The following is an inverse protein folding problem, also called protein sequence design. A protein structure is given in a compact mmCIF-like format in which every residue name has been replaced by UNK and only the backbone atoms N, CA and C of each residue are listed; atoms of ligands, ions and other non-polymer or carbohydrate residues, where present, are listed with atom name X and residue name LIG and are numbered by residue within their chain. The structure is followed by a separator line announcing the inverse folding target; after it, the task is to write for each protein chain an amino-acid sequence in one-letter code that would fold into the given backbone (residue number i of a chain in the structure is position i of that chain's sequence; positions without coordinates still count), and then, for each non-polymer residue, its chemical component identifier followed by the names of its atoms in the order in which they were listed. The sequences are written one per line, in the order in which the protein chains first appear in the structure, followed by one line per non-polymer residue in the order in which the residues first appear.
data_IF_587044578313
#
_entry.id   IF_587044578313
#
_cell.length_a   1.000
_cell.length_b   1.000
_cell.length_c   1.000
_cell.angle_alpha   90.00
_cell.angle_beta   90.00
_cell.angle_gamma   90.00
#
_symmetry.space_group_name_H-M   'P 1'
#
loop_
_entity.id
_entity.type
_entity.pdbx_description
1 polymer ?
#
# COMPACT_ATOMS: atom_id res chain seq x y z
N UNK A 1 -35.88 -0.69 52.26
CA UNK A 1 -34.55 -0.19 52.16
C UNK A 1 -33.33 -0.12 51.39
N UNK A 2 -33.00 -0.96 52.55
CA UNK A 2 -31.36 -1.91 52.26
C UNK A 2 -31.47 -2.79 50.85
N UNK A 3 -32.34 -3.75 50.40
CA UNK A 3 -32.65 -4.81 49.80
C UNK A 3 -32.63 -3.89 48.42
N UNK A 4 -33.52 -2.29 48.21
CA UNK A 4 -33.41 -2.06 47.10
C UNK A 4 -31.97 -0.77 47.28
N UNK A 5 -31.42 -0.42 48.16
CA UNK A 5 -30.10 -0.30 47.74
C UNK A 5 -28.97 -1.08 46.68
N UNK A 6 -28.96 -2.01 47.92
CA UNK A 6 -28.16 -3.19 47.10
C UNK A 6 -28.54 -3.73 45.21
N UNK A 7 -29.95 -3.98 45.00
CA UNK A 7 -29.84 -3.95 43.62
C UNK A 7 -29.71 -3.29 42.97
N UNK A 8 -30.18 -1.28 43.17
CA UNK A 8 -29.67 -0.52 42.60
C UNK A 8 -28.09 -0.52 42.00
N UNK A 9 -27.51 -0.75 43.28
CA UNK A 9 -25.95 -0.37 43.01
C UNK A 9 -25.47 -1.61 42.20
N UNK A 10 -26.06 -3.19 42.43
CA UNK A 10 -25.85 -4.38 41.43
C UNK A 10 -26.38 -3.73 39.73
N UNK A 11 -27.39 -3.35 39.86
CA UNK A 11 -27.91 -3.06 38.47
C UNK A 11 -26.89 -1.60 37.65
N UNK A 12 -26.39 -1.07 38.46
CA UNK A 12 -25.93 0.19 38.17
C UNK A 12 -24.33 -0.29 37.32
N UNK A 13 -23.59 -1.58 37.80
CA UNK A 13 -22.85 -1.86 36.92
C UNK A 13 -22.56 -2.15 35.73
N UNK A 14 -22.42 -1.51 34.89
CA UNK A 14 -22.03 -1.87 32.91
C UNK A 14 -20.80 -2.92 32.71
N UNK A 15 -20.86 -3.92 33.38
CA UNK A 15 -19.58 -5.02 33.01
C UNK A 15 -19.88 -4.75 31.46
N UNK A 16 -20.94 -4.82 30.85
CA UNK A 16 -20.68 -4.78 28.98
C UNK A 16 -19.82 -3.55 28.78
N UNK A 17 -19.85 -2.66 29.42
CA UNK A 17 -18.87 -1.67 29.09
C UNK A 17 -17.79 -1.48 28.25
N UNK A 18 -16.71 -2.19 29.17
CA UNK A 18 -15.76 -2.90 29.22
C UNK A 18 -15.75 -4.06 28.06
N UNK A 19 -16.26 -4.40 27.62
CA UNK A 19 -16.09 -5.54 26.36
C UNK A 19 -16.79 -4.53 25.30
N UNK A 20 -17.35 -3.50 25.64
CA UNK A 20 -18.12 -3.11 23.68
C UNK A 20 -17.34 -2.97 22.83
N UNK A 21 -15.95 -2.12 23.46
CA UNK A 21 -15.13 -1.67 22.40
C UNK A 21 -13.75 -2.54 22.23
N UNK A 22 -13.47 -2.90 22.76
CA UNK A 22 -12.61 -4.07 22.66
C UNK A 22 -12.43 -5.01 21.63
N UNK A 23 -13.73 -5.54 22.04
CA UNK A 23 -14.70 -6.98 20.93
C UNK A 23 -14.76 -6.69 19.47
N UNK A 24 -15.14 -5.49 19.49
CA UNK A 24 -15.52 -5.12 18.36
C UNK A 24 -14.15 -4.95 17.25
N UNK A 25 -13.34 -3.83 18.14
CA UNK A 25 -11.90 -3.74 17.72
C UNK A 25 -11.13 -5.01 17.50
N UNK A 26 -10.91 -5.90 17.85
CA UNK A 26 -10.62 -7.21 17.87
C UNK A 26 -11.02 -7.79 16.89
N UNK A 27 -12.43 -7.61 16.50
CA UNK A 27 -12.92 -8.50 15.42
C UNK A 27 -12.71 -8.00 13.87
N UNK A 28 -12.63 -7.00 14.45
CA UNK A 28 -12.68 -5.99 13.25
C UNK A 28 -11.56 -5.69 12.37
N UNK A 29 -10.27 -5.77 13.40
CA UNK A 29 -8.71 -5.96 12.91
C UNK A 29 -8.44 -7.20 12.49
N UNK A 30 -9.22 -7.94 13.21
CA UNK A 30 -9.04 -9.52 12.71
C UNK A 30 -9.53 -9.95 11.26
N UNK A 31 -10.62 -8.65 10.94
CA UNK A 31 -11.12 -9.17 9.81
C UNK A 31 -10.13 -8.23 8.74
N UNK A 32 -10.34 -7.39 9.08
CA UNK A 32 -8.93 -6.37 8.35
C UNK A 32 -7.83 -7.06 8.08
N UNK A 33 -7.01 -7.91 8.87
CA UNK A 33 -5.95 -8.43 8.48
C UNK A 33 -5.90 -9.80 7.76
N UNK A 34 -7.55 -10.37 7.84
CA UNK A 34 -7.72 -11.43 6.69
C UNK A 34 -8.03 -10.64 5.06
N UNK A 35 -8.72 -9.38 5.20
CA UNK A 35 -8.43 -8.80 3.79
C UNK A 35 -6.71 -8.15 3.52
N UNK A 36 -5.82 -8.20 4.15
CA UNK A 36 -4.45 -7.27 3.71
C UNK A 36 -4.84 -5.84 4.14
N UNK A 37 -5.10 -5.87 5.15
CA UNK A 37 -5.81 -4.34 5.98
C UNK A 37 -4.97 -4.32 7.69
N UNK A 38 -3.70 -4.21 7.47
CA UNK A 38 -3.08 -4.02 8.81
C UNK A 38 -3.40 -2.76 9.70
N UNK A 39 -4.01 -2.68 10.87
CA UNK A 39 -4.37 -1.45 11.58
C UNK A 39 -3.24 -1.77 13.05
N UNK A 40 -2.24 -0.91 12.79
CA UNK A 40 -1.40 -1.01 13.96
C UNK A 40 -1.95 -0.77 15.65
N UNK A 41 -2.60 0.45 15.80
CA UNK A 41 -3.50 0.46 16.95
C UNK A 41 -5.10 0.94 16.55
N UNK A 42 -6.18 0.27 17.78
CA UNK A 42 -7.59 0.12 18.06
C UNK A 42 -7.64 1.85 17.18
N UNK A 43 -7.22 3.43 18.01
CA UNK A 43 -7.17 4.64 17.63
C UNK A 43 -7.00 4.79 15.85
N UNK A 44 -6.33 3.98 15.04
CA UNK A 44 -6.17 4.16 13.89
C UNK A 44 -7.60 3.53 13.18
N UNK A 45 -8.14 2.72 13.78
CA UNK A 45 -9.05 1.60 13.26
C UNK A 45 -10.30 2.59 13.31
N UNK A 46 -9.99 3.43 14.60
CA UNK A 46 -11.51 4.44 14.87
C UNK A 46 -11.57 5.31 13.75
N UNK A 47 -10.42 5.80 13.52
CA UNK A 47 -10.25 7.04 12.98
C UNK A 47 -10.39 6.82 11.39
N UNK A 48 -9.71 6.14 10.93
CA UNK A 48 -10.06 5.75 9.47
C UNK A 48 -11.85 5.75 9.43
N UNK A 49 -12.61 5.04 10.60
CA UNK A 49 -14.34 4.56 10.59
C UNK A 49 -14.64 5.95 10.74
N UNK A 50 -13.84 7.03 10.93
CA UNK A 50 -14.61 8.93 11.18
C UNK A 50 -13.99 9.94 9.68
N UNK A 51 -12.90 9.34 9.00
CA UNK A 51 -12.72 9.92 7.67
C UNK A 51 -13.58 10.58 6.92
N UNK A 52 -13.13 11.74 6.73
CA UNK A 52 -14.05 12.27 5.78
C UNK A 52 -13.13 13.18 3.98
N UNK A 53 -11.63 12.87 4.57
CA UNK A 53 -11.08 12.90 3.94
C UNK A 53 -10.19 12.27 3.26
N UNK A 54 -9.59 12.51 2.06
CA UNK A 54 -8.42 11.25 1.55
C UNK A 54 -7.83 11.81 1.01
N UNK A 55 -6.52 12.14 1.20
CA UNK A 55 -5.56 12.46 0.70
C UNK A 55 -4.61 11.32 -0.10
N UNK A 56 -4.13 11.44 -1.25
CA UNK A 56 -3.50 10.47 -2.08
C UNK A 56 -2.56 11.26 -2.54
N UNK A 57 -1.13 10.85 -2.43
CA UNK A 57 -0.22 10.86 -3.20
C UNK A 57 -0.61 10.75 -4.90
N UNK A 58 -0.06 11.14 -5.70
CA UNK A 58 0.13 11.09 -7.08
C UNK A 58 1.05 9.79 -7.29
N UNK A 59 2.40 9.67 -7.04
CA UNK A 59 3.58 8.95 -7.89
C UNK A 59 3.81 7.99 -7.04
N UNK A 60 3.63 6.06 -7.50
CA UNK A 60 3.53 5.28 -7.19
C UNK A 60 1.96 4.91 -6.01
N UNK A 61 1.63 5.64 -5.78
CA UNK A 61 0.19 5.63 -5.06
C UNK A 61 -0.93 5.59 -5.94
N UNK A 62 -1.41 6.62 -6.63
CA UNK A 62 -2.36 6.47 -7.67
C UNK A 62 -2.05 5.91 -9.13
N UNK A 63 -0.64 6.36 -9.38
CA UNK A 63 -0.02 5.53 -10.50
C UNK A 63 0.38 4.31 -10.23
N UNK A 64 1.27 3.56 -11.29
CA UNK A 64 2.17 2.51 -11.00
C UNK A 64 3.28 2.93 -10.39
N UNK A 65 3.97 4.14 -10.20
CA UNK A 65 5.39 4.61 -9.99
C UNK A 65 6.50 4.28 -11.39
N UNK A 66 6.03 3.88 -12.03
CA UNK A 66 6.84 3.11 -13.10
C UNK A 66 6.64 4.22 -14.57
N UNK A 67 7.44 5.28 -14.81
CA UNK A 67 7.15 6.10 -15.77
C UNK A 67 7.56 5.56 -17.45
N UNK A 68 6.26 5.46 -18.03
CA UNK A 68 7.35 4.78 -19.79
C UNK A 68 7.17 5.94 -20.43
N UNK A 69 8.16 6.21 -21.38
CA UNK A 69 8.06 6.66 -22.77
C UNK A 69 6.22 6.81 -23.42
N UNK A 70 6.37 7.84 -23.89
CA UNK A 70 4.66 7.64 -24.56
C UNK A 70 5.02 8.19 -25.61
N UNK A 71 5.40 9.28 -26.22
CA UNK A 71 5.85 10.42 -27.20
C UNK A 71 7.25 10.55 -27.54
N UNK A 72 7.47 10.47 -28.38
CA UNK A 72 9.27 11.23 -29.08
C UNK A 72 8.98 11.67 -30.34
N UNK A 73 9.80 13.31 -29.79
CA UNK A 73 9.39 14.18 -31.07
C UNK A 73 10.96 14.63 -31.27
N UNK A 74 11.44 14.46 -32.45
CA UNK A 74 12.85 14.77 -32.64
C UNK A 74 12.97 15.93 -33.56
N UNK A 75 13.82 16.57 -33.18
CA UNK A 75 13.88 17.96 -34.00
C UNK A 75 15.29 18.31 -34.87
N UNK A 76 15.38 18.40 -35.99
CA UNK A 76 16.49 18.46 -36.90
C UNK A 76 17.22 16.68 -36.56
N UNK A 77 16.68 15.76 -36.21
CA UNK A 77 17.77 14.40 -36.21
C UNK A 77 16.56 13.51 -36.28
N UNK A 78 16.97 12.08 -36.40
CA UNK A 78 15.98 10.94 -36.93
C UNK A 78 15.77 10.42 -35.05
N UNK A 79 14.66 10.04 -35.00
CA UNK A 79 14.23 9.26 -33.67
C UNK A 79 14.91 8.62 -32.82
N UNK A 80 15.78 7.77 -34.08
CA UNK A 80 16.81 6.51 -33.23
C UNK A 80 18.16 7.61 -32.75
N UNK A 81 18.34 8.78 -33.49
CA UNK A 81 19.91 9.57 -33.14
C UNK A 81 19.12 10.26 -31.81
N UNK A 82 18.23 10.44 -31.36
CA UNK A 82 17.41 11.33 -30.23
C UNK A 82 17.62 10.28 -28.88
N UNK A 83 17.35 8.70 -29.32
CA UNK A 83 16.92 7.72 -28.54
C UNK A 83 18.27 7.63 -27.73
N UNK A 84 19.05 7.44 -29.66
CA UNK A 84 20.83 6.87 -28.43
C UNK A 84 21.55 8.30 -27.98
N UNK A 85 21.01 9.48 -28.49
CA UNK A 85 21.59 10.35 -27.32
C UNK A 85 21.16 10.27 -25.86
N UNK A 86 19.49 10.56 -25.73
CA UNK A 86 18.82 10.59 -24.51
C UNK A 86 19.11 9.50 -24.40
N UNK A 87 19.33 7.93 -24.51
CA UNK A 87 19.49 6.91 -23.14
C UNK A 87 21.21 6.58 -23.00
N UNK A 88 21.96 7.35 -23.77
CA UNK A 88 23.54 7.43 -23.40
C UNK A 88 23.92 8.60 -22.04
N UNK A 89 22.94 9.83 -22.20
CA UNK A 89 22.96 10.82 -21.49
C UNK A 89 22.41 10.34 -20.16
N UNK A 90 21.39 9.22 -20.27
CA UNK A 90 20.47 9.44 -18.92
C UNK A 90 21.11 7.63 -18.02
N UNK A 91 22.21 6.91 -18.81
CA UNK A 91 22.76 5.64 -18.57
C UNK A 91 23.69 6.32 -16.97
N UNK A 92 23.86 7.28 -16.86
CA UNK A 92 24.88 7.92 -15.83
C UNK A 92 23.82 8.37 -14.42
N UNK A 93 22.67 8.29 -14.86
CA UNK A 93 21.71 8.95 -14.09
C UNK A 93 20.45 7.70 -13.24
N UNK A 94 20.72 7.76 -12.16
CA UNK A 94 19.17 6.56 -11.29
C UNK A 94 17.88 7.07 -10.89
N UNK A 95 17.31 8.19 -12.13
CA UNK A 95 16.25 8.67 -11.88
C UNK A 95 14.87 8.17 -12.39
N UNK A 96 14.02 7.55 -11.67
CA UNK A 96 12.98 6.83 -12.45
C UNK A 96 12.75 7.43 -13.97
N UNK A 97 12.73 8.64 -14.54
CA UNK A 97 12.22 8.97 -15.69
C UNK A 97 14.17 8.50 -16.79
N UNK A 98 15.11 8.33 -16.25
CA UNK A 98 16.14 8.19 -16.79
C UNK A 98 15.77 6.40 -17.42
N UNK A 99 15.74 5.63 -16.51
CA UNK A 99 15.04 4.42 -16.31
C UNK A 99 14.32 3.96 -17.08
N UNK A 100 13.01 4.98 -17.39
CA UNK A 100 12.15 5.22 -18.69
C UNK A 100 12.38 5.14 -19.86
N UNK A 101 13.31 5.90 -20.29
CA UNK A 101 14.30 6.65 -21.64
C UNK A 101 15.05 5.07 -21.74
N UNK A 102 15.51 4.81 -20.67
CA UNK A 102 16.85 3.34 -20.97
C UNK A 102 16.21 2.09 -21.15
N UNK A 103 14.77 1.85 -20.82
CA UNK A 103 13.82 1.13 -20.94
C UNK A 103 13.27 1.16 -22.21
N UNK A 104 13.00 2.29 -22.84
CA UNK A 104 12.00 2.54 -24.16
C UNK A 104 13.39 2.12 -25.45
N UNK A 105 14.28 2.88 -25.01
CA UNK A 105 15.73 2.60 -26.03
C UNK A 105 16.13 0.87 -26.39
N UNK A 106 16.02 0.09 -25.27
CA UNK A 106 15.98 -0.77 -25.03
C UNK A 106 17.71 -1.43 -25.26
N UNK A 107 18.05 -2.52 -26.64
CA UNK A 107 19.01 -2.38 -27.43
C UNK A 107 19.12 -2.48 -28.54
N UNK A 108 17.83 -1.59 -29.14
CA UNK A 108 17.93 -1.36 -30.11
C UNK A 108 18.61 -0.33 -30.75
N UNK A 109 19.10 1.00 -29.97
CA UNK A 109 19.50 2.13 -30.21
C UNK A 109 20.88 1.90 -29.42
N UNK A 110 22.18 2.38 -30.23
CA UNK A 110 23.98 1.91 -29.89
C UNK A 110 23.68 2.92 -28.88
N UNK A 111 24.52 2.27 -27.25
CA UNK A 111 25.09 3.68 -26.77
C UNK A 111 26.53 3.80 -26.97
N UNK A 112 26.24 5.50 -27.17
CA UNK A 112 27.35 6.35 -27.20
C UNK A 112 28.21 6.56 -25.70
N UNK A 113 29.45 6.69 -26.50
CA UNK A 113 30.66 7.01 -25.30
C UNK A 113 29.93 8.29 -24.14
N UNK A 114 30.25 8.24 -22.87
CA UNK A 114 29.87 9.27 -22.15
C UNK A 114 31.07 9.65 -21.33
N UNK A 115 31.43 11.10 -21.18
CA UNK A 115 32.06 11.09 -19.77
C UNK A 115 31.63 12.48 -19.04
N UNK A 116 32.01 13.37 -17.85
CA UNK A 116 31.59 14.18 -17.69
C UNK A 116 30.35 14.43 -17.06
N UNK A 117 29.49 13.19 -16.64
CA UNK A 117 28.57 13.08 -15.99
C UNK A 117 28.09 14.33 -15.19
N UNK A 118 27.44 14.69 -14.86
CA UNK A 118 26.79 15.88 -13.98
C UNK A 118 25.28 16.09 -13.79
N UNK A 119 24.80 16.02 -12.42
CA UNK A 119 23.38 15.92 -12.38
C UNK A 119 23.03 17.55 -11.94
N UNK A 120 22.16 18.38 -12.56
CA UNK A 120 21.87 19.50 -12.35
C UNK A 120 20.20 19.34 -11.25
N UNK A 121 20.47 19.79 -10.09
CA UNK A 121 19.33 19.98 -8.82
C UNK A 121 18.46 20.70 -9.70
N UNK A 122 17.79 19.92 -10.05
CA UNK A 122 16.21 20.37 -9.96
C UNK A 122 15.88 20.87 -11.48
N UNK A 123 16.52 20.59 -12.29
CA UNK A 123 16.41 21.26 -13.70
C UNK A 123 17.05 19.76 -14.57
N UNK A 124 17.60 18.79 -14.27
CA UNK A 124 18.15 17.87 -15.50
C UNK A 124 19.61 16.89 -15.04
N UNK A 125 20.39 16.72 -16.07
CA UNK A 125 21.38 15.74 -16.48
C UNK A 125 22.20 16.64 -17.65
N UNK A 126 23.33 16.77 -17.51
CA UNK A 126 24.33 17.20 -18.62
C UNK A 126 25.01 16.44 -18.61
N UNK A 127 26.18 16.25 -19.79
CA UNK A 127 27.27 15.39 -19.88
C UNK A 127 28.09 15.14 -21.24
N UNK A 128 28.82 14.60 -21.49
CA UNK A 128 29.85 14.90 -23.07
C UNK A 128 29.42 13.64 -23.71
N UNK A 129 28.63 13.52 -24.49
CA UNK A 129 28.55 12.20 -25.73
C UNK A 129 28.66 11.94 -27.00
N UNK A 130 30.06 11.38 -26.78
CA UNK A 130 31.02 11.13 -28.29
C UNK A 130 31.23 12.81 -28.61
N UNK A 131 31.80 13.32 -27.64
CA UNK A 131 32.49 14.85 -28.21
C UNK A 131 31.85 16.14 -27.92
N UNK A 132 30.26 15.64 -27.97
CA UNK A 132 28.93 17.05 -27.90
C UNK A 132 28.75 17.09 -26.42
N UNK A 133 28.53 18.27 -26.49
CA UNK A 133 27.89 18.78 -24.74
C UNK A 133 26.40 18.44 -25.05
N UNK A 134 26.01 17.21 -24.50
CA UNK A 134 24.50 17.03 -24.24
C UNK A 134 23.75 17.92 -22.98
N UNK A 135 22.76 18.35 -22.84
CA UNK A 135 22.03 18.92 -21.73
C UNK A 135 20.10 18.13 -21.78
N UNK A 136 19.99 17.40 -21.22
CA UNK A 136 18.32 16.80 -20.92
C UNK A 136 17.87 17.57 -19.86
N UNK A 137 16.96 18.13 -20.00
CA UNK A 137 15.81 18.25 -18.68
C UNK A 137 14.82 19.12 -19.08
N UNK A 138 14.58 19.92 -17.84
CA UNK A 138 12.94 20.87 -18.24
C UNK A 138 13.42 21.79 -18.66
N UNK A 139 12.17 22.13 -19.59
CA UNK A 139 11.50 23.14 -20.28
C UNK A 139 12.28 24.45 -19.94
N UNK A 140 12.11 25.08 -18.13
CA UNK A 140 12.61 26.68 -17.55
C UNK A 140 14.21 26.16 -18.29
N UNK A 141 15.29 25.22 -18.06
CA UNK A 141 16.20 25.48 -17.98
C UNK A 141 16.54 25.22 -19.20
N UNK A 142 15.92 24.60 -20.08
CA UNK A 142 16.75 24.76 -21.54
C UNK A 142 16.24 25.66 -22.19
N UNK A 143 14.95 26.53 -21.92
CA UNK A 143 14.99 27.83 -22.47
C UNK A 143 16.19 29.20 -22.34
N UNK A 144 17.06 28.73 -20.94
CA UNK A 144 18.04 29.24 -20.71
C UNK A 144 19.78 29.75 -21.54
N UNK A 145 19.41 28.36 -22.70
CA UNK A 145 19.90 27.73 -23.20
C UNK A 145 20.02 27.60 -24.82
N UNK A 146 19.06 27.53 -25.04
CA UNK A 146 18.58 27.27 -26.44
C UNK A 146 17.29 28.25 -26.93
N UNK A 147 17.04 28.86 -28.05
CA UNK A 147 15.93 28.99 -28.56
C UNK A 147 14.83 27.60 -28.98
N UNK A 148 14.09 27.64 -28.81
CA UNK A 148 13.01 26.69 -29.03
C UNK A 148 12.13 27.07 -29.82
N UNK A 149 12.20 25.88 -31.10
CA UNK A 149 11.65 26.71 -32.35
C UNK A 149 9.90 26.58 -31.90
N UNK A 150 8.92 27.22 -32.10
CA UNK A 150 7.21 27.92 -32.28
C UNK A 150 6.82 26.15 -32.46
N UNK A 151 7.16 25.06 -33.36
CA UNK A 151 6.86 23.80 -33.30
C UNK A 151 7.35 22.67 -32.42
N UNK A 152 8.13 22.96 -31.36
CA UNK A 152 8.19 22.05 -30.48
C UNK A 152 8.03 23.11 -29.05
N UNK A 153 7.88 23.91 -29.36
CA UNK A 153 6.82 24.62 -28.18
C UNK A 153 5.33 24.52 -27.98
N UNK A 154 4.78 24.54 -29.36
CA UNK A 154 3.29 23.97 -29.41
C UNK A 154 3.24 22.20 -28.88
N UNK A 155 4.71 21.48 -29.47
CA UNK A 155 4.25 20.26 -29.10
C UNK A 155 4.57 20.00 -27.64
N UNK A 156 5.42 20.66 -27.24
CA UNK A 156 5.73 20.42 -25.26
C UNK A 156 4.36 20.95 -24.72
N UNK A 157 3.82 22.30 -25.34
CA UNK A 157 2.91 22.75 -24.55
C UNK A 157 1.68 21.38 -24.63
N UNK A 158 1.30 20.81 -25.85
CA UNK A 158 0.66 19.23 -26.22
C UNK A 158 0.27 18.27 -25.08
N UNK A 159 1.86 18.17 -24.80
CA UNK A 159 2.24 16.82 -24.14
C UNK A 159 1.95 17.07 -22.63
N UNK A 160 2.14 18.50 -22.05
CA UNK A 160 1.90 18.90 -20.92
C UNK A 160 0.46 19.26 -20.58
N UNK A 161 -0.16 19.73 -21.47
CA UNK A 161 -1.85 19.37 -21.22
C UNK A 161 -2.46 17.98 -21.53
N UNK A 162 -1.47 17.03 -21.75
CA UNK A 162 -2.02 15.86 -21.77
C UNK A 162 -1.75 15.34 -20.70
N UNK A 163 -1.23 15.44 -19.26
CA UNK A 163 -0.51 15.07 -18.21
C UNK A 163 0.81 14.03 -17.88
N UNK A 164 1.49 14.37 -19.22
CA UNK A 164 2.93 14.13 -19.35
C UNK A 164 3.61 15.19 -18.97
N UNK A 165 5.30 14.40 -18.95
CA UNK A 165 6.39 14.78 -18.27
C UNK A 165 6.82 15.08 -19.58
N UNK A 166 7.36 16.32 -20.06
CA UNK A 166 8.09 16.18 -21.63
C UNK A 166 9.45 17.46 -20.79
N UNK A 167 10.72 16.07 -21.28
CA UNK A 167 11.91 16.75 -20.77
C UNK A 167 12.15 17.19 -22.38
N UNK A 168 13.53 18.05 -22.79
CA UNK A 168 14.05 18.38 -23.89
C UNK A 168 15.70 18.11 -23.89
N UNK A 169 15.78 17.94 -25.46
CA UNK A 169 17.38 17.35 -25.68
C UNK A 169 17.95 18.49 -26.03
N UNK A 170 19.26 18.61 -26.06
CA UNK A 170 19.70 19.99 -26.63
C UNK A 170 21.37 19.63 -26.18
N UNK A 171 22.06 19.17 -28.01
CA UNK A 171 23.16 19.08 -28.03
C UNK A 171 24.12 20.26 -28.82
N UNK A 172 24.88 20.38 -28.23
CA UNK A 172 25.97 22.22 -28.51
C UNK A 172 25.32 23.16 -28.74
N UNK A 173 24.19 23.14 -27.91
CA UNK A 173 23.14 24.53 -28.07
C UNK A 173 21.84 24.18 -29.26
N UNK A 174 21.97 23.41 -29.89
CA UNK A 174 20.58 23.24 -30.74
C UNK A 174 19.48 22.24 -29.99
N UNK A 175 18.18 22.15 -30.13
CA UNK A 175 17.82 21.39 -30.00
C UNK A 175 17.26 20.44 -30.23
N UNK A 176 17.63 18.89 -29.89
CA UNK A 176 17.30 18.03 -30.78
C UNK A 176 16.44 17.07 -30.52
N UNK A 177 15.38 17.49 -29.87
CA UNK A 177 14.20 16.88 -29.84
C UNK A 177 13.13 17.14 -27.84
N UNK A 178 12.19 16.36 -27.90
CA UNK A 178 11.63 16.11 -26.72
C UNK A 178 11.24 14.57 -26.72
N UNK A 179 11.47 14.30 -25.23
CA UNK A 179 10.68 12.88 -25.17
C UNK A 179 9.83 12.98 -23.90
N UNK A 180 8.47 12.43 -24.14
CA UNK A 180 7.42 12.53 -22.81
C UNK A 180 7.55 11.21 -22.18
N UNK A 181 7.43 11.04 -21.40
CA UNK A 181 7.18 10.17 -20.24
C UNK A 181 5.63 10.62 -19.43
N UNK A 182 4.67 9.42 -18.96
CA UNK A 182 3.96 9.61 -18.60
C UNK A 182 3.57 8.47 -17.24
N UNK A 183 3.60 8.36 -15.97
CA UNK A 183 3.00 7.76 -14.96
C UNK A 183 1.90 6.96 -14.85
N UNK A 184 1.71 5.61 -15.77
CA UNK A 184 0.16 5.00 -15.61
C UNK A 184 -0.43 5.42 -14.44
N UNK A 185 -1.58 5.43 -14.71
CA UNK A 185 -2.60 5.77 -13.28
C UNK A 185 -2.81 4.33 -13.32
N UNK A 186 -3.17 3.69 -11.78
CA UNK A 186 -3.36 2.79 -11.72
C UNK A 186 -4.49 2.16 -12.48
N UNK A 187 -5.14 0.76 -12.91
CA UNK A 187 -6.49 0.72 -13.51
C UNK A 187 -7.51 0.63 -12.06
N UNK A 188 -6.84 0.53 -10.94
CA UNK A 188 -7.89 0.13 -9.58
C UNK A 188 -8.50 1.96 -9.41
N UNK A 189 -7.49 2.37 -9.83
CA UNK A 189 -7.68 3.88 -8.71
C UNK A 189 -9.32 4.65 -9.47
N UNK A 190 -9.48 4.66 -9.93
CA UNK A 190 -11.01 5.10 -10.79
C UNK A 190 -12.38 4.58 -9.97
N UNK A 191 -12.02 2.92 -9.81
CA UNK A 191 -12.94 2.54 -9.12
C UNK A 191 -12.54 2.63 -7.51
N UNK A 192 -11.90 3.06 -6.97
CA UNK A 192 -11.56 3.23 -5.74
C UNK A 192 -11.91 4.72 -4.96
N UNK A 193 -11.64 5.36 -6.10
CA UNK A 193 -12.09 6.98 -5.72
C UNK A 193 -13.89 7.21 -6.10
N UNK A 194 -14.20 6.46 -6.77
CA UNK A 194 -15.37 6.48 -6.70
C UNK A 194 -16.69 5.68 -5.88
N UNK A 195 -15.49 4.34 -5.04
CA UNK A 195 -16.58 4.35 -4.25
C UNK A 195 -16.13 4.87 -2.79
N UNK A 196 -14.69 5.75 -2.45
CA UNK A 196 -14.70 6.81 -1.43
C UNK A 196 -15.94 7.95 -1.58
N UNK A 197 -16.01 8.33 -2.73
CA UNK A 197 -17.61 9.43 -3.11
C UNK A 197 -18.84 8.43 -2.74
N UNK A 198 -18.86 7.38 -2.33
CA UNK A 198 -20.11 6.62 -2.32
C UNK A 198 -20.19 6.84 -0.91
N UNK A 199 -19.24 6.90 -0.73
CA UNK A 199 -19.33 6.92 1.71
C UNK A 199 -18.64 7.83 1.89
N UNK A 200 -18.90 8.91 0.84
CA UNK A 200 -19.40 10.44 1.13
C UNK A 200 -17.46 11.11 2.26
N UNK A 201 -16.74 10.50 1.39
CA UNK A 201 -15.51 11.03 1.37
C UNK A 201 -14.66 11.81 0.28
N UNK A 202 -14.23 12.87 1.03
CA UNK A 202 -13.43 13.63 -0.05
C UNK A 202 -12.35 13.57 -0.67
N UNK A 203 -11.92 13.13 -1.89
CA UNK A 203 -10.62 13.04 -2.22
C UNK A 203 -10.11 14.15 -2.55
N UNK A 204 -8.73 14.11 -2.67
CA UNK A 204 -7.55 14.99 -2.54
C UNK A 204 -6.14 14.71 -2.91
N UNK A 205 -5.83 15.15 -4.14
CA UNK A 205 -4.41 14.36 -4.70
C UNK A 205 -3.10 15.73 -4.85
N UNK A 206 -2.36 15.14 -3.90
CA UNK A 206 -1.35 16.04 -3.43
C UNK A 206 -0.08 15.68 -4.31
N UNK A 207 0.91 16.48 -4.69
CA UNK A 207 1.40 15.79 -5.92
C UNK A 207 2.49 17.30 -6.13
N UNK A 208 4.14 16.93 -6.35
CA UNK A 208 4.94 17.94 -6.56
C UNK A 208 5.18 18.68 -8.38
N UNK A 209 4.30 17.40 -8.86
CA UNK A 209 3.94 17.98 -10.49
C UNK A 209 3.25 19.52 -10.28
N UNK A 210 3.47 19.53 -11.81
CA UNK A 210 3.14 20.99 -12.56
C UNK A 210 1.62 20.90 -12.71
N UNK A 211 0.91 21.74 -11.99
CA UNK A 211 -0.85 22.01 -12.15
C UNK A 211 -1.86 20.93 -13.34
N UNK A 212 -0.93 21.58 -14.30
CA UNK A 212 -1.62 20.85 -15.62
C UNK A 212 -1.67 19.49 -15.77
N UNK A 213 -0.46 18.99 -15.63
CA UNK A 213 -0.31 16.71 -15.52
C UNK A 213 -1.00 16.47 -14.50
N UNK A 214 -0.61 17.48 -12.92
CA UNK A 214 -1.85 16.98 -12.02
C UNK A 214 -3.48 16.54 -12.34
N UNK A 215 -3.84 17.85 -12.55
CA UNK A 215 -5.04 18.15 -13.44
C UNK A 215 -5.96 16.74 -14.21
N UNK A 216 -4.54 17.02 -15.32
CA UNK A 216 -5.38 15.64 -15.98
C UNK A 216 -5.18 14.22 -15.56
N UNK A 217 -4.09 14.05 -14.92
CA UNK A 217 -4.38 12.53 -13.63
C UNK A 217 -5.71 12.65 -13.25
N UNK A 218 -6.09 14.06 -12.41
CA UNK A 218 -7.10 13.94 -11.43
C UNK A 218 -8.34 13.71 -12.27
N UNK A 219 -8.34 14.39 -13.15
CA UNK A 219 -9.76 13.73 -14.27
C UNK A 219 -10.10 12.50 -14.65
N UNK A 220 -8.66 12.08 -15.02
CA UNK A 220 -9.31 10.38 -15.51
C UNK A 220 -8.81 9.60 -14.55
N UNK A 221 -8.80 10.14 -13.29
CA UNK A 221 -9.64 9.06 -11.80
C UNK A 221 -10.43 9.89 -11.09
N UNK A 222 -11.23 10.78 -11.11
CA UNK A 222 -12.60 11.60 -10.76
C UNK A 222 -11.69 12.03 -8.89
N UNK A 223 -10.87 12.80 -8.92
CA UNK A 223 -10.62 13.48 -7.76
C UNK A 223 -10.97 14.48 -7.65
N UNK A 224 -11.55 15.24 -6.64
CA UNK A 224 -12.03 16.30 -5.92
C UNK A 224 -11.63 17.86 -6.00
N UNK A 225 -9.82 17.25 -6.15
CA UNK A 225 -9.14 18.82 -5.19
C UNK A 225 -7.81 18.56 -5.67
N UNK A 226 -7.09 19.16 -6.21
CA UNK A 226 -5.57 18.78 -6.82
C UNK A 226 -5.01 20.15 -5.90
N UNK A 227 -3.48 19.39 -5.17
CA UNK A 227 -2.80 20.33 -4.41
C UNK A 227 -1.11 20.11 -5.34
N UNK A 228 -0.72 21.03 -6.08
CA UNK A 228 0.12 21.19 -6.89
C UNK A 228 1.50 21.29 -6.33
N UNK A 229 2.78 21.78 -7.11
CA UNK A 229 3.63 22.28 -7.04
C UNK A 229 4.49 22.29 -5.63
N UNK A 230 3.99 21.01 -4.94
CA UNK A 230 4.34 20.53 -3.37
C UNK A 230 6.25 20.48 -3.71
N UNK A 231 6.47 21.39 -2.78
CA UNK A 231 8.16 21.23 -2.70
C UNK A 231 7.96 19.73 -1.19
N UNK A 232 9.03 19.35 -1.35
CA UNK A 232 9.66 18.31 -0.07
C UNK A 232 9.25 18.70 1.29
N UNK A 233 8.58 18.66 1.89
CA UNK A 233 8.09 18.88 2.71
C UNK A 233 6.48 20.18 3.18
N UNK A 234 6.57 20.40 1.73
CA UNK A 234 5.35 20.82 1.60
C UNK A 234 3.90 20.52 1.60
N UNK A 235 4.03 19.42 1.58
CA UNK A 235 2.78 17.72 1.81
C UNK A 235 2.54 17.90 3.19
N UNK A 236 3.41 17.98 4.40
CA UNK A 236 2.62 18.31 6.00
C UNK A 236 1.56 19.51 6.21
N UNK A 237 2.16 20.58 5.12
CA UNK A 237 1.44 22.02 5.31
C UNK A 237 -0.20 21.53 4.68
N UNK A 238 0.42 20.79 3.64
CA UNK A 238 -1.16 20.62 2.64
C UNK A 238 -2.29 19.76 3.33
N UNK A 239 -1.55 18.84 4.36
CA UNK A 239 -2.32 17.69 5.30
C UNK A 239 -2.91 18.54 6.26
N UNK A 240 -2.15 19.58 6.99
CA UNK A 240 -2.32 20.38 8.23
C UNK A 240 -4.00 21.26 7.77
N UNK A 241 -3.57 22.06 6.09
CA UNK A 241 -5.34 22.47 6.12
C UNK A 241 -5.98 21.97 6.00
N UNK A 242 -6.03 20.83 5.22
CA UNK A 242 -6.94 19.97 5.30
C UNK A 242 -7.91 19.09 6.71
N UNK A 243 -7.20 19.27 7.50
CA UNK A 243 -7.47 18.87 8.69
C UNK A 243 -8.77 19.53 9.38
N UNK A 244 -8.80 21.23 8.73
CA UNK A 244 -9.49 21.31 8.97
C UNK A 244 -11.33 21.31 8.39
N UNK A 245 -10.89 20.54 7.51
CA UNK A 245 -12.47 19.67 6.77
C UNK A 245 -13.00 18.44 7.23
N UNK A 246 -12.06 18.42 8.41
CA UNK A 246 -12.20 16.74 9.46
C UNK A 246 -11.25 15.93 9.19
N UNK A 247 -11.63 14.66 9.61
CA UNK A 247 -10.20 13.78 9.62
C UNK A 247 -9.64 12.98 8.13
N UNK A 248 -8.69 13.60 8.12
CA UNK A 248 -7.67 12.84 7.29
C UNK A 248 -7.01 12.00 7.09
N UNK A 249 -6.93 11.23 6.27
CA UNK A 249 -5.98 9.78 6.05
C UNK A 249 -5.36 10.56 4.81
N UNK A 250 -3.94 10.19 5.18
CA UNK A 250 -2.61 10.58 4.27
C UNK A 250 -2.37 9.28 3.84
N UNK A 251 -2.71 8.81 2.42
CA UNK A 251 -2.06 7.75 1.53
C UNK A 251 -0.69 7.80 0.68
N UNK A 252 -0.02 7.13 0.81
CA UNK A 252 1.53 7.17 0.18
C UNK A 252 2.32 5.64 0.44
N UNK A 253 3.32 5.28 -0.89
CA UNK A 253 3.95 4.21 -0.53
C UNK A 253 5.30 4.67 -0.31
N UNK A 254 6.14 5.94 0.13
CA UNK A 254 7.45 5.96 0.23
C UNK A 254 7.68 7.07 1.02
N UNK A 255 8.95 7.13 1.47
CA UNK A 255 9.59 7.66 2.26
C UNK A 255 9.54 9.77 2.27
N UNK A 256 9.58 9.38 0.62
CA UNK A 256 8.81 11.40 0.91
C UNK A 256 7.57 11.62 1.64
N UNK A 257 6.76 10.68 1.75
CA UNK A 257 5.28 10.80 2.43
C UNK A 257 5.43 10.68 3.90
N UNK A 258 5.99 9.76 4.61
CA UNK A 258 6.59 9.60 5.91
C UNK A 258 6.24 10.70 6.94
N UNK A 259 6.95 12.58 6.56
CA UNK A 259 6.64 13.33 7.26
C UNK A 259 4.57 13.72 7.43
N UNK A 260 3.92 13.46 5.61
CA UNK A 260 2.84 13.82 5.33
C UNK A 260 1.70 12.90 6.07
N UNK A 261 2.04 11.82 6.18
CA UNK A 261 1.75 10.58 6.75
C UNK A 261 1.44 10.66 8.42
N UNK A 262 2.55 11.27 9.14
CA UNK A 262 2.63 11.60 10.56
C UNK A 262 1.96 12.85 10.86
N UNK A 263 1.79 13.90 9.96
CA UNK A 263 0.98 14.64 10.12
C UNK A 263 -0.31 14.45 9.98
N UNK A 264 -1.09 13.88 9.17
CA UNK A 264 -2.78 13.40 9.32
C UNK A 264 -3.00 12.47 10.53
N UNK A 265 -4.50 12.75 10.64
CA UNK A 265 -4.87 11.75 11.29
C UNK A 265 -4.78 10.48 11.45
N UNK A 266 -5.13 9.85 10.09
CA UNK A 266 -4.09 8.31 9.80
C UNK A 266 -3.41 8.34 8.70
N UNK A 267 -2.25 7.83 9.16
CA UNK A 267 -0.86 7.81 7.65
C UNK A 267 -1.43 6.45 7.29
N UNK A 268 -1.66 5.66 5.97
CA UNK A 268 -1.94 4.83 5.37
C UNK A 268 -0.63 4.50 4.56
N UNK A 269 -0.22 3.19 4.47
CA UNK A 269 1.18 2.68 3.03
C UNK A 269 0.22 1.64 2.57
N UNK A 270 0.59 1.77 0.85
CA UNK A 270 0.32 1.17 -0.14
C UNK A 270 1.27 -0.27 0.14
N UNK A 271 1.30 -1.47 -0.66
CA UNK A 271 1.43 -2.30 -1.03
C UNK A 271 2.77 -2.91 0.01
N UNK A 272 4.20 -3.45 -0.66
CA UNK A 272 5.63 -3.27 -0.16
C UNK A 272 6.34 -2.36 -0.22
N UNK A 273 5.71 -0.82 0.40
CA UNK A 273 6.46 0.18 0.55
C UNK A 273 7.35 -0.15 0.85
N UNK A 274 8.68 0.97 0.75
CA UNK A 274 9.75 0.99 1.57
C UNK A 274 9.89 0.67 3.26
N UNK A 275 10.44 -0.35 3.77
CA UNK A 275 10.26 -0.13 5.34
C UNK A 275 9.68 0.48 6.33
N UNK A 276 10.77 2.26 5.98
CA UNK A 276 10.70 3.21 6.28
C UNK A 276 9.03 3.82 6.04
N UNK A 277 8.55 3.74 5.60
CA UNK A 277 6.71 3.87 4.97
C UNK A 277 5.87 2.98 5.70
N UNK A 278 6.31 1.70 5.56
CA UNK A 278 5.36 0.82 6.92
C UNK A 278 5.86 1.32 8.39
N UNK A 279 6.99 1.71 8.44
CA UNK A 279 6.83 1.94 10.24
C UNK A 279 6.30 3.17 10.22
N UNK A 280 5.97 4.25 9.38
CA UNK A 280 5.55 6.05 9.88
C UNK A 280 3.91 5.46 9.83
N UNK A 281 2.96 4.31 9.43
CA UNK A 281 2.35 4.45 8.72
C UNK A 281 1.25 3.78 10.10
N UNK A 282 -0.07 4.28 9.95
CA UNK A 282 -0.87 4.07 11.09
C UNK A 282 -1.94 2.00 10.69
N UNK A 283 -1.95 2.14 9.39
CA UNK A 283 -2.50 1.48 8.64
C UNK A 283 -1.82 1.25 7.38
N UNK A 284 -1.42 -0.10 7.26
CA UNK A 284 -0.82 -1.14 6.00
C UNK A 284 -1.57 -1.77 5.28
N UNK A 285 -1.73 -1.56 3.92
CA UNK A 285 -2.03 -2.09 3.11
C UNK A 285 -1.37 -3.16 2.57
N UNK A 286 -1.12 -4.33 2.50
CA UNK A 286 -0.85 -5.72 2.40
C UNK A 286 -0.31 -5.62 0.54
N UNK A 287 -1.81 -5.56 0.15
CA UNK A 287 -2.22 -5.73 -1.31
C UNK A 287 -1.55 -4.60 -2.10
N UNK A 288 -1.54 -4.56 -3.15
CA UNK A 288 -1.00 -2.70 -3.88
C UNK A 288 -2.01 -2.94 -4.62
N UNK A 289 -3.64 -3.12 -4.24
CA UNK A 289 -4.86 -2.12 -4.80
C UNK A 289 -5.30 -1.28 -3.68
N UNK A 290 -5.51 -0.11 -4.68
CA UNK A 290 -6.34 1.11 -4.15
C UNK A 290 -7.83 0.89 -3.40
N UNK A 291 -8.48 -0.28 -4.46
CA UNK A 291 -9.65 -0.65 -3.86
C UNK A 291 -9.66 -0.95 -2.02
N UNK A 292 -8.66 -1.19 -1.61
CA UNK A 292 -8.29 -1.84 -0.05
C UNK A 292 -8.49 -0.69 0.95
N UNK A 293 -8.18 0.78 0.17
CA UNK A 293 -8.47 1.77 1.04
C UNK A 293 -10.25 2.20 1.46
N UNK A 294 -11.32 2.47 -0.25
CA UNK A 294 -12.48 2.49 0.86
C UNK A 294 -13.06 1.29 1.53
N UNK A 295 -12.48 0.23 1.77
CA UNK A 295 -12.67 -1.05 2.13
C UNK A 295 -12.51 -0.87 3.20
N UNK A 296 -11.05 -0.40 3.66
CA UNK A 296 -10.95 -0.18 5.11
C UNK A 296 -11.74 0.82 5.93
N UNK A 297 -12.19 2.46 4.80
CA UNK A 297 -13.05 2.92 5.60
C UNK A 297 -14.52 1.84 5.75
N UNK A 298 -14.90 1.91 4.84
CA UNK A 298 -16.25 0.98 5.21
C UNK A 298 -16.16 0.07 6.47
N UNK A 299 -14.91 -1.02 6.36
CA UNK A 299 -14.64 -1.65 7.85
C UNK A 299 -14.47 -1.10 9.22
N UNK A 300 -13.55 0.36 9.29
CA UNK A 300 -13.79 1.04 10.01
C UNK A 300 -14.79 1.86 10.55
N UNK A 301 -15.99 2.20 9.89
CA UNK A 301 -17.64 2.42 9.65
C UNK A 301 -18.74 1.77 10.57
N UNK A 302 -17.83 0.14 9.84
CA UNK A 302 -18.88 -0.68 10.41
C UNK A 302 -18.72 -1.01 11.84
N UNK A 303 -17.27 -1.37 11.78
CA UNK A 303 -16.67 -1.36 13.47
C UNK A 303 -17.52 -0.24 14.55
N UNK A 304 -17.08 0.97 14.00
CA UNK A 304 -17.71 1.97 14.78
C UNK A 304 -18.90 2.16 14.87
N UNK A 305 -20.24 1.67 14.73
CA UNK A 305 -21.28 1.51 14.28
C UNK A 305 -21.40 0.36 15.05
N UNK A 306 -20.64 -0.89 15.07
CA UNK A 306 -20.98 -2.08 16.09
C UNK A 306 -20.77 -1.85 17.43
N UNK A 307 -19.53 -0.43 17.70
CA UNK A 307 -19.80 -0.11 19.16
C UNK A 307 -20.71 0.94 19.46
N UNK A 308 -20.91 1.75 19.43
CA UNK A 308 -22.34 2.95 19.16
C UNK A 308 -23.29 1.81 19.90
N UNK A 309 -23.28 0.60 19.12
CA UNK A 309 -24.42 -0.40 19.28
C UNK A 309 -24.86 -0.94 20.29
N UNK A 310 -22.97 -1.54 20.59
CA UNK A 310 -22.56 -2.08 21.82
C UNK A 310 -23.24 -0.97 22.89
N UNK A 311 -22.53 -0.18 23.00
CA UNK A 311 -22.70 1.27 23.92
C UNK A 311 -24.14 1.19 24.07
N UNK A 312 -25.06 1.51 23.46
CA UNK A 312 -26.33 1.65 22.85
C UNK A 312 -27.07 0.32 24.37
N UNK A 313 -26.44 -0.76 23.47
CA UNK A 313 -27.10 -1.74 24.59
C UNK A 313 -26.65 -2.08 26.15
N UNK A 314 -25.37 -1.66 26.38
CA UNK A 314 -24.46 -1.70 27.34
C UNK A 314 -25.20 -0.71 28.63
N UNK A 315 -25.94 0.16 27.64
CA UNK A 315 -26.45 1.25 28.80
C UNK A 315 -27.75 1.10 29.06
N UNK A 316 -28.36 0.72 28.14
CA UNK A 316 -30.42 0.56 28.40
C UNK A 316 -30.73 -0.20 29.35
N UNK A 317 -30.32 -1.23 29.41
CA UNK A 317 -30.21 -1.90 30.57
C UNK A 317 -30.05 -0.92 31.95
N UNK A 318 -29.29 -0.50 32.07
CA UNK A 318 -28.95 0.19 33.34
C UNK A 318 -30.28 1.32 33.29
N UNK A 319 -30.60 1.71 32.63
CA UNK A 319 -31.09 3.28 32.20
C UNK A 319 -32.72 2.61 32.87
N UNK A 320 -32.97 1.33 32.37
CA UNK A 320 -34.35 1.03 33.02
C UNK A 320 -34.51 0.45 34.24
N UNK A 321 -33.31 -0.58 34.43
CA UNK A 321 -32.83 -1.19 35.31
C UNK A 321 -32.81 -0.87 37.06
N UNK A 322 -32.45 0.95 37.12
CA UNK A 322 -31.54 1.76 38.00
C UNK A 322 -33.21 1.56 38.37
N UNK A 323 -34.13 2.95 37.97
CA UNK A 323 -35.70 3.07 37.81
C UNK A 323 -36.57 2.21 38.65
N UNK A 324 -36.59 0.85 38.18
CA UNK A 324 -37.29 -0.70 38.55
C UNK A 324 -36.42 -0.90 39.80
N UNK A 325 -35.49 -0.89 39.87
CA UNK A 325 -34.52 -1.36 41.47
C UNK A 325 -34.77 -0.03 42.44
N UNK A 326 -34.89 0.90 42.10
CA UNK A 326 -34.87 2.14 43.18
C UNK A 326 -36.75 2.31 43.74
N UNK A 327 -37.61 1.39 42.98
CA UNK A 327 -38.96 1.07 43.18
C UNK A 327 -39.73 2.18 42.52
N UNK A 328 -39.78 2.80 41.55
CA UNK A 328 -40.70 3.61 40.47
C UNK A 328 -41.51 2.80 40.65
N UNK A 329 -43.00 3.22 40.31
CA UNK A 329 -44.03 2.33 40.18
C UNK A 329 -44.26 1.04 40.72
N UNK A 330 -43.51 1.26 41.91
CA UNK A 330 -43.78 0.41 43.13
C UNK A 330 -43.75 -1.29 42.83
N UNK A 331 -42.88 -1.35 41.53
CA UNK A 331 -41.78 -2.78 41.12
C UNK A 331 -40.51 -2.79 41.79
N UNK A 332 -40.41 -3.68 42.19
CA UNK A 332 -38.87 -4.21 42.95
C UNK A 332 -38.13 -4.78 42.40
N UNK A 333 -37.13 -4.74 42.16
CA UNK A 333 -36.21 -5.16 41.30
C UNK A 333 -35.19 -6.62 41.98
N UNK A 334 -35.08 -7.84 41.84
CA UNK A 334 -34.41 -8.56 42.96
C UNK A 334 -32.68 -8.36 42.30
N UNK A 335 -32.13 -8.60 43.30
CA UNK A 335 -30.48 -8.85 43.21
C UNK A 335 -30.62 -9.66 42.04
N UNK A 336 -31.15 -11.25 41.67
CA UNK A 336 -30.98 -12.43 40.53
C UNK A 336 -31.42 -11.88 39.85
N UNK A 337 -32.43 -10.53 38.95
CA UNK A 337 -32.61 -10.73 38.04
C UNK A 337 -31.81 -9.24 37.61
N UNK A 338 -31.30 -8.63 38.46
CA UNK A 338 -29.98 -7.57 38.19
C UNK A 338 -28.51 -8.64 37.12
N UNK A 339 -28.64 -9.65 38.33
CA UNK A 339 -27.69 -10.62 37.69
C UNK A 339 -27.62 -10.61 36.34
N UNK A 340 -28.82 -11.21 36.27
CA UNK A 340 -29.30 -11.96 35.02
C UNK A 340 -28.66 -10.55 33.68
N UNK A 341 -29.55 -9.58 34.26
CA UNK A 341 -29.59 -9.11 33.20
C UNK A 341 -28.28 -8.60 32.43
N UNK A 342 -27.26 -8.26 33.86
CA UNK A 342 -25.75 -8.37 33.05
C UNK A 342 -24.89 -9.23 32.52
N UNK A 343 -25.37 -10.65 33.05
CA UNK A 343 -24.98 -11.55 32.13
C UNK A 343 -25.08 -11.45 30.35
N UNK A 344 -26.58 -11.19 30.11
CA UNK A 344 -27.43 -11.46 29.01
C UNK A 344 -26.90 -10.02 27.99
N UNK A 345 -26.49 -8.69 28.91
CA UNK A 345 -26.08 -7.36 27.89
C UNK A 345 -24.57 -7.96 27.37
N UNK A 346 -23.57 -8.58 28.54
CA UNK A 346 -22.74 -9.12 27.66
C UNK A 346 -22.55 -9.67 27.01
N UNK A 347 -23.29 -11.06 26.86
CA UNK A 347 -23.50 -12.15 26.02
C UNK A 347 -24.11 -11.15 24.49
N UNK A 348 -24.94 -10.19 24.51
CA UNK A 348 -25.28 -9.32 23.19
C UNK A 348 -24.31 -9.21 22.71
N UNK A 349 -23.69 -8.10 23.79
CA UNK A 349 -22.78 -7.28 23.20
C UNK A 349 -21.45 -7.86 22.30
N UNK A 350 -20.82 -9.04 22.85
CA UNK A 350 -20.31 -10.14 22.31
C UNK A 350 -20.91 -10.86 20.75
N UNK A 351 -22.04 -11.11 20.66
CA UNK A 351 -22.70 -11.54 19.55
C UNK A 351 -23.09 -10.92 18.59
N UNK A 352 -23.18 -9.21 19.34
CA UNK A 352 -23.41 -8.36 18.12
C UNK A 352 -21.74 -8.07 17.21
N UNK A 353 -20.71 -7.85 18.60
CA UNK A 353 -19.62 -8.03 17.81
C UNK A 353 -19.03 -9.00 16.70
N UNK A 354 -19.61 -10.36 16.78
CA UNK A 354 -19.39 -10.90 16.16
C UNK A 354 -20.11 -11.58 14.88
N UNK A 355 -21.28 -9.92 15.06
CA UNK A 355 -21.60 -10.18 13.36
C UNK A 355 -20.47 -9.56 12.60
N UNK A 356 -19.78 -8.72 12.97
CA UNK A 356 -18.78 -8.55 11.79
C UNK A 356 -18.07 -8.73 10.91
N UNK A 357 -17.80 -10.76 11.23
CA UNK A 357 -17.39 -11.74 10.56
C UNK A 357 -18.25 -11.83 9.29
N UNK A 358 -19.57 -11.27 8.99
CA UNK A 358 -20.49 -11.16 7.66
C UNK A 358 -20.13 -10.16 7.02
N UNK A 359 -18.97 -9.37 7.02
CA UNK A 359 -18.52 -8.12 6.59
C UNK A 359 -18.06 -8.44 5.20
N UNK A 360 -18.45 -8.64 3.72
CA UNK A 360 -18.29 -9.10 2.51
C UNK A 360 -16.85 -9.21 2.62
N UNK A 361 -16.32 -9.61 2.10
CA UNK A 361 -14.48 -9.53 1.62
C UNK A 361 -14.66 -10.40 0.39
N UNK A 362 -14.83 -8.99 -0.54
CA UNK A 362 -15.09 -8.98 -1.79
C UNK A 362 -13.72 -9.13 -2.52
N UNK A 363 -12.54 -10.22 -2.01
CA UNK A 363 -11.77 -10.26 -2.94
C UNK A 363 -12.35 -12.17 -3.61
N UNK A 364 -12.65 -11.86 -4.46
CA UNK A 364 -13.27 -12.58 -5.70
C UNK A 364 -11.76 -12.31 -6.93
N UNK A 365 -11.04 -12.43 -6.23
CA UNK A 365 -9.22 -13.07 -6.69
C UNK A 365 -8.41 -13.49 -5.73
N UNK A 366 -8.61 -14.89 -6.13
CA UNK A 366 -7.53 -15.51 -5.28
C UNK A 366 -5.97 -15.08 -5.90
N UNK A 367 -5.20 -14.47 -4.80
CA UNK A 367 -3.98 -14.56 -5.07
C UNK A 367 -3.56 -16.36 -5.37
N UNK A 368 -3.60 -16.28 -6.94
CA UNK A 368 -2.88 -17.16 -7.50
C UNK A 368 -1.54 -16.96 -7.06
N UNK A 369 -0.31 -18.22 -6.91
CA UNK A 369 0.72 -17.50 -6.89
C UNK A 369 1.56 -17.38 -8.05
N UNK A 370 2.51 -16.68 -8.66
CA UNK A 370 2.82 -16.04 -9.61
C UNK A 370 3.50 -17.30 -10.09
N UNK A 371 2.94 -17.85 -10.86
CA UNK A 371 3.11 -19.22 -11.79
C UNK A 371 4.61 -18.22 -12.50
N UNK A 372 6.08 -18.69 -11.54
CA UNK A 372 6.98 -18.93 -12.61
C UNK A 372 7.10 -20.07 -13.51
N UNK A 373 7.12 -19.58 -15.13
CA UNK A 373 7.51 -20.56 -15.58
C UNK A 373 8.84 -21.15 -15.72
N UNK A 374 8.58 -22.14 -15.66
CA UNK A 374 9.86 -22.85 -15.72
C UNK A 374 10.08 -23.91 -16.90
N UNK A 375 10.91 -23.29 -17.78
CA UNK A 375 11.09 -23.83 -18.98
C UNK A 375 11.78 -25.38 -18.60
N UNK A 376 11.09 -26.44 -19.00
CA UNK A 376 11.29 -27.70 -19.07
C UNK A 376 11.99 -28.58 -20.48
N UNK A 377 13.10 -28.54 -20.36
CA UNK A 377 13.54 -29.23 -21.37
C UNK A 377 13.60 -30.91 -21.32
N UNK A 378 12.66 -31.18 -22.13
CA UNK A 378 12.41 -32.65 -21.54
C UNK A 378 13.95 -33.60 -22.71
N UNK A 379 14.34 -34.45 -21.59
CA UNK A 379 15.61 -35.71 -22.06
C UNK A 379 14.73 -37.01 -21.66
N UNK A 380 14.41 -37.67 -22.27
CA UNK A 380 13.69 -39.50 -22.37
C UNK A 380 14.70 -40.12 -21.13
N UNK A 381 14.39 -40.80 -20.33
CA UNK A 381 14.78 -42.01 -20.14
C UNK A 381 15.52 -42.99 -18.95
N UNK A 382 15.27 -42.87 -17.71
CA UNK A 382 15.61 -43.70 -16.69
C UNK A 382 15.00 -43.84 -15.85
N UNK A 383 14.20 -45.02 -15.07
CA UNK A 383 13.60 -45.45 -13.34
C UNK A 383 14.91 -44.97 -12.63
N UNK A 384 15.01 -44.45 -11.25
CA UNK A 384 15.67 -44.59 -10.04
C UNK A 384 14.79 -43.62 -9.12
N UNK A 385 14.15 -44.16 -8.35
CA UNK A 385 14.97 -44.24 -6.50
C UNK A 385 14.97 -42.58 -6.23
N UNK A 386 14.60 -42.29 -5.05
CA UNK A 386 14.36 -41.44 -3.50
C UNK A 386 14.27 -39.84 -4.72
N UNK A 387 13.72 -39.31 -4.60
CA UNK A 387 13.54 -37.89 -5.17
C UNK A 387 14.44 -36.73 -4.01
N UNK A 388 15.53 -36.12 -4.48
CA UNK A 388 16.03 -35.06 -3.54
C UNK A 388 15.10 -33.58 -4.11
N UNK A 389 15.06 -33.09 -2.84
CA UNK A 389 14.22 -31.80 -2.80
C UNK A 389 14.74 -30.84 -1.93
N UNK A 390 15.62 -29.71 -2.62
CA UNK A 390 15.88 -28.60 -2.06
C UNK A 390 15.74 -27.25 -1.34
N UNK A 391 15.48 -26.97 -0.64
CA UNK A 391 14.25 -25.68 0.00
C UNK A 391 15.66 -24.76 0.41
N UNK A 392 15.03 -23.57 -0.45
CA UNK A 392 16.23 -21.92 0.07
C UNK A 392 15.83 -21.95 1.15
N UNK A 393 15.59 -21.83 2.81
CA UNK A 393 15.18 -21.22 3.64
C UNK A 393 16.31 -20.43 4.36
N UNK A 394 15.21 -18.54 4.71
CA UNK A 394 15.70 -17.60 5.46
C UNK A 394 15.64 -17.74 6.81
N UNK A 395 16.09 -17.11 7.83
CA UNK A 395 15.90 -16.61 9.27
C UNK A 395 16.75 -17.82 9.89
N UNK A 396 17.38 -18.84 9.10
CA UNK A 396 18.06 -19.89 9.69
C UNK A 396 19.21 -19.01 10.86
N UNK A 397 19.35 -18.40 11.51
CA UNK A 397 21.24 -18.05 12.15
C UNK A 397 22.12 -18.38 13.02
N UNK A 398 21.86 -19.52 13.25
CA UNK A 398 22.05 -20.46 14.11
C UNK A 398 21.91 -22.03 14.29
N UNK A 399 22.61 -23.00 14.85
CA UNK A 399 22.49 -24.44 15.05
C UNK A 399 21.24 -25.07 15.76
N UNK A 400 21.17 -23.96 16.36
CA UNK A 400 19.49 -24.22 17.11
C UNK A 400 18.12 -24.09 16.25
N UNK A 401 18.33 -22.97 15.14
CA UNK A 401 17.49 -22.97 14.15
C UNK A 401 17.35 -24.23 13.07
N UNK A 402 18.87 -24.17 12.58
CA UNK A 402 18.78 -25.84 12.23
C UNK A 402 18.00 -26.63 12.40
N UNK A 403 18.55 -27.36 13.74
CA UNK A 403 18.08 -28.55 14.60
C UNK A 403 16.14 -28.33 14.53
N UNK A 404 16.12 -27.17 14.17
CA UNK A 404 14.27 -27.18 14.88
C UNK A 404 13.83 -27.17 13.44
N UNK A 405 14.24 -26.96 12.19
CA UNK A 405 13.63 -27.00 10.63
C UNK A 405 14.16 -28.34 10.15
N UNK A 406 15.30 -29.33 10.88
CA UNK A 406 15.11 -30.43 10.50
C UNK A 406 13.91 -31.61 11.53
N UNK A 407 14.26 -31.01 12.51
CA UNK A 407 12.95 -31.89 13.17
C UNK A 407 11.51 -31.72 12.84
N UNK A 408 11.37 -30.54 11.72
CA UNK A 408 9.68 -30.09 11.54
C UNK A 408 9.61 -31.04 9.94
N UNK A 409 11.09 -30.66 9.31
CA UNK A 409 11.21 -31.54 7.76
C UNK A 409 11.19 -33.51 8.02
N UNK A 410 11.73 -34.17 9.41
CA UNK A 410 11.53 -35.50 9.17
C UNK A 410 10.61 -35.78 9.94
N UNK A 411 9.42 -34.91 10.44
CA UNK A 411 8.35 -35.39 11.22
C UNK A 411 7.40 -35.44 10.10
N UNK A 412 7.79 -35.09 8.67
CA UNK A 412 6.71 -35.11 7.26
C UNK A 412 6.83 -36.99 7.23
N UNK A 413 5.08 -36.98 7.17
CA UNK A 413 5.11 -38.65 6.69
C UNK A 413 5.80 -38.64 5.22
N UNK A 414 6.95 -39.77 5.44
CA UNK A 414 7.34 -39.37 3.69
C UNK A 414 9.02 -39.08 3.73
N UNK A 415 8.94 -38.51 4.64
CA UNK A 415 10.34 -37.61 4.32
C UNK A 415 11.61 -39.28 4.70
N UNK A 416 12.30 -39.12 4.63
CA UNK A 416 13.66 -40.20 4.40
C UNK A 416 14.94 -39.55 5.43
N UNK A 417 15.20 -38.23 4.80
CA UNK A 417 16.05 -38.09 4.91
C UNK A 417 16.11 -36.34 5.00
N UNK A 418 16.51 -35.68 5.84
CA UNK A 418 16.98 -33.92 5.63
C UNK A 418 18.44 -33.73 6.52
N UNK A 419 18.90 -33.16 5.67
CA UNK A 419 20.51 -32.08 5.87
C UNK A 419 19.70 -30.47 5.62
N UNK A 420 20.23 -29.92 7.14
CA UNK A 420 20.09 -28.44 6.82
C UNK A 420 20.49 -27.71 7.31
N UNK A 421 20.98 -26.83 6.39
CA UNK A 421 22.52 -26.07 7.31
C UNK A 421 22.14 -24.56 7.21
N UNK A 422 22.43 -23.82 8.61
CA UNK A 422 21.97 -22.17 8.79
C UNK A 422 23.82 -21.74 7.72
N UNK A 423 24.37 -22.21 7.42
CA UNK A 423 25.53 -21.49 6.69
C UNK A 423 25.22 -21.81 5.10
N UNK A 424 24.43 -22.35 5.02
CA UNK A 424 24.21 -21.84 3.08
C UNK A 424 22.69 -22.01 2.91
N UNK A 425 21.87 -21.46 4.12
CA UNK A 425 20.41 -21.29 3.85
C UNK A 425 19.49 -22.36 3.19
N UNK A 426 20.29 -24.04 3.32
CA UNK A 426 19.42 -24.61 2.51
C UNK A 426 19.13 -25.76 3.35
N UNK A 427 17.63 -26.56 3.02
CA UNK A 427 17.37 -27.60 3.84
C UNK A 427 17.07 -28.99 2.30
N UNK A 428 18.26 -29.85 2.17
CA UNK A 428 17.93 -31.31 1.40
C UNK A 428 17.50 -31.71 1.62
N UNK A 429 16.02 -32.14 1.47
CA UNK A 429 15.58 -33.34 1.97
C UNK A 429 14.86 -34.48 0.59
N UNK A 430 15.56 -35.71 1.12
CA UNK A 430 15.20 -37.05 0.53
C UNK A 430 13.89 -37.38 0.94
N UNK A 431 13.27 -37.45 -0.21
CA UNK A 431 11.59 -37.54 0.00
C UNK A 431 11.49 -39.38 -0.60
N UNK A 432 9.95 -40.22 -0.52
CA UNK A 432 9.71 -40.87 -0.83
C UNK A 432 8.36 -40.52 -1.73
N UNK A 433 7.92 -41.63 -2.59
CA UNK A 433 7.01 -40.99 -3.64
C UNK A 433 5.74 -40.46 -2.89
N UNK A 434 5.39 -39.12 -3.40
CA UNK A 434 3.78 -38.08 -2.53
C UNK A 434 4.59 -37.23 -2.00
N UNK A 435 5.61 -37.00 -1.57
CA UNK A 435 6.26 -36.12 -1.19
C UNK A 435 6.39 -34.63 -1.64
N UNK A 436 5.79 -33.38 -1.84
CA UNK A 436 5.46 -32.43 -3.07
C UNK A 436 6.46 -31.11 -1.87
N UNK A 437 7.52 -30.40 -3.00
CA UNK A 437 8.13 -29.29 -2.19
C UNK A 437 6.79 -28.47 -1.60
N UNK A 438 5.45 -28.50 -1.54
CA UNK A 438 4.88 -27.77 -1.34
C UNK A 438 4.37 -27.73 0.12
N UNK A 439 4.40 -29.25 0.22
CA UNK A 439 4.01 -30.25 2.10
C UNK A 439 5.59 -29.27 2.80
N UNK A 440 6.63 -29.45 2.19
CA UNK A 440 7.86 -28.96 2.86
C UNK A 440 7.62 -28.08 3.02
N UNK A 441 7.67 -27.23 2.20
CA UNK A 441 7.54 -25.49 2.56
C UNK A 441 6.41 -24.61 3.31
N UNK A 442 5.24 -25.66 3.37
CA UNK A 442 4.16 -25.61 4.61
C UNK A 442 4.77 -25.93 6.01
N UNK A 443 5.49 -26.70 6.09
CA UNK A 443 6.22 -27.56 7.16
C UNK A 443 7.02 -26.19 7.87
N UNK A 444 7.86 -25.55 7.15
CA UNK A 444 9.41 -24.55 7.10
C UNK A 444 8.60 -23.63 7.82
N UNK A 445 7.31 -23.16 7.14
CA UNK A 445 6.16 -22.22 7.44
C UNK A 445 5.96 -22.25 8.72
N UNK A 446 4.96 -23.40 8.51
CA UNK A 446 4.66 -23.92 10.18
C UNK A 446 5.88 -23.68 11.68
N UNK A 447 6.73 -24.13 10.98
CA UNK A 447 8.26 -23.86 11.51
C UNK A 447 8.91 -22.79 12.45
N UNK A 448 8.16 -21.67 11.85
CA UNK A 448 8.77 -20.26 11.94
C UNK A 448 9.52 -19.61 11.24
N UNK A 449 9.75 -20.31 9.62
CA UNK A 449 10.69 -20.13 9.19
C UNK A 449 10.31 -19.49 7.06
N UNK A 450 11.11 -19.05 6.37
CA UNK A 450 10.06 -18.56 5.21
C UNK A 450 10.95 -19.40 3.79
N UNK A 451 10.32 -20.32 3.20
CA UNK A 451 11.08 -20.98 2.13
C UNK A 451 11.41 -19.93 0.97
N UNK A 452 12.22 -19.65 0.11
CA UNK A 452 12.50 -18.78 -1.27
C UNK A 452 12.34 -19.45 -1.98
#
# INVERSE_FOLDING_TARGET
ALGRAISVLVISCPCALGLATPVAVMVGSGIGAKCGILYKSAEALELVGRAKVVALDKTGTLTLGEPRVTDVYPVGVSEGELLSYAASLESGSEHPLARAILSYAGDDFPRLDVSDFEPLVGAGVQAEVSGSLLVGGKHAYISTITEIPDAAEREHARLISEGKTAMLFVRDSELIGIIAVTDTPRPDAEAAVAELHSLGVKTVMITGDNRAAAEAVARGVGIDTVISDVMPGGKEEAVKKLSAEGRVIMVGDGINDSPAMTRADVGMAIGTGADIAIESADVVLVGSDLTDIPRAVRLGRRVLKTIHENLFWAFIYNAIGIPLAAGVFGLTLSPMFGAAAMSLSSFFVVMNALRLYTFKTDKTKKHEPVSAEVSAEAGEGKKIENMKITLKIEGMMCPHCEARVKAALEAVEGVISAEVSHKSGNAEVEVSDGVTAEILTATVVAAGYKVI
#
